data_IF_097231527733
#
_entry.id   IF_097231527733
#
_cell.length_a   1.000
_cell.length_b   1.000
_cell.length_c   1.000
_cell.angle_alpha   90.00
_cell.angle_beta   90.00
_cell.angle_gamma   90.00
#
_symmetry.space_group_name_H-M   'P 1'
#
loop_
_entity.id
_entity.type
_entity.pdbx_description
1 polymer ?
#
# COMPACT_ATOMS: atom_id res chain seq x y z
N UNK A 1 -33.37 27.27 -6.24
CA UNK A 1 -32.23 26.46 -6.11
C UNK A 1 -31.91 26.31 -7.77
N UNK A 2 -30.02 26.49 -7.40
CA UNK A 2 -29.48 26.06 -9.33
C UNK A 2 -29.69 25.12 -9.95
N UNK A 3 -29.89 25.29 -11.15
CA UNK A 3 -30.25 24.16 -12.28
C UNK A 3 -28.68 24.29 -12.86
N UNK A 4 -29.02 23.59 -14.16
CA UNK A 4 -28.06 23.38 -15.46
C UNK A 4 -28.06 24.80 -15.82
N UNK A 5 -27.15 25.01 -16.44
CA UNK A 5 -26.82 26.74 -17.13
C UNK A 5 -27.29 26.06 -18.79
N UNK A 6 -28.01 27.15 -18.92
CA UNK A 6 -28.62 27.10 -20.82
C UNK A 6 -27.29 28.05 -21.31
N UNK A 7 -26.35 27.15 -22.12
CA UNK A 7 -25.43 28.07 -22.44
C UNK A 7 -24.66 28.76 -21.46
N UNK A 8 -24.38 29.97 -21.43
CA UNK A 8 -23.17 31.06 -20.65
C UNK A 8 -24.55 31.79 -19.54
N UNK A 9 -25.95 31.60 -19.63
CA UNK A 9 -26.54 31.75 -18.71
C UNK A 9 -26.75 30.42 -17.66
N UNK A 10 -26.72 31.30 -16.49
CA UNK A 10 -27.08 30.65 -14.99
C UNK A 10 -29.04 30.65 -14.95
N UNK A 11 -29.15 29.16 -14.55
CA UNK A 11 -30.55 29.01 -14.37
C UNK A 11 -30.93 28.96 -12.83
N UNK A 12 -31.90 29.41 -12.38
CA UNK A 12 -32.30 29.02 -11.10
C UNK A 12 -33.42 28.68 -11.32
N UNK A 13 -34.25 27.89 -10.24
CA UNK A 13 -35.49 27.39 -10.04
C UNK A 13 -36.14 27.98 -8.92
N UNK A 14 -37.46 28.63 -8.92
CA UNK A 14 -38.18 28.66 -8.01
C UNK A 14 -38.86 27.57 -7.53
N UNK A 15 -39.24 26.83 -6.76
CA UNK A 15 -39.91 25.50 -6.21
C UNK A 15 -40.58 25.76 -5.15
N UNK A 16 -41.78 25.78 -4.97
CA UNK A 16 -42.60 25.92 -3.80
C UNK A 16 -42.35 24.01 -3.03
N UNK A 17 -41.55 24.45 -1.58
CA UNK A 17 -41.21 22.85 -0.92
C UNK A 17 -42.86 23.38 0.24
N UNK A 18 -43.86 22.07 0.11
CA UNK A 18 -44.76 21.99 1.80
C UNK A 18 -44.78 21.42 2.45
N UNK A 19 -44.64 21.93 3.40
CA UNK A 19 -44.72 21.39 5.11
C UNK A 19 -45.78 20.78 5.57
N UNK A 20 -45.95 19.35 5.66
CA UNK A 20 -47.19 18.97 6.11
C UNK A 20 -47.35 18.01 7.58
N UNK A 21 -48.17 18.39 8.29
CA UNK A 21 -48.60 17.38 9.44
C UNK A 21 -48.82 15.90 9.44
N UNK A 22 -48.01 15.48 9.93
CA UNK A 22 -48.69 13.77 9.00
C UNK A 22 -49.25 13.47 10.61
N UNK A 23 -50.88 13.06 10.25
CA UNK A 23 -51.70 12.42 11.12
C UNK A 23 -50.87 11.50 12.00
N UNK A 24 -49.89 10.50 11.11
CA UNK A 24 -49.70 9.40 11.71
C UNK A 24 -48.75 9.58 12.98
N UNK A 25 -47.70 10.18 12.56
CA UNK A 25 -46.64 10.53 13.69
C UNK A 25 -47.00 12.08 14.25
N UNK A 26 -47.73 12.76 14.08
CA UNK A 26 -48.34 14.08 14.51
C UNK A 26 -46.51 14.83 14.42
N UNK A 27 -45.76 14.80 13.69
CA UNK A 27 -44.49 15.34 13.46
C UNK A 27 -45.07 15.88 11.78
N UNK A 28 -44.37 17.42 11.60
CA UNK A 28 -44.12 18.00 10.60
C UNK A 28 -43.09 17.44 9.71
N UNK A 29 -43.23 17.27 8.35
CA UNK A 29 -42.63 16.68 7.53
C UNK A 29 -42.40 17.43 6.61
N UNK A 30 -41.27 17.40 5.54
CA UNK A 30 -41.20 18.51 4.50
C UNK A 30 -41.74 17.42 3.35
N UNK A 31 -41.72 17.90 2.23
CA UNK A 31 -42.08 17.01 1.05
C UNK A 31 -40.54 17.04 0.38
N UNK A 32 -40.36 15.95 -0.14
CA UNK A 32 -38.96 15.59 -0.81
C UNK A 32 -39.59 15.77 -2.15
N UNK A 33 -38.95 16.29 -2.85
CA UNK A 33 -38.77 16.52 -4.32
C UNK A 33 -38.01 15.50 -5.29
N UNK A 34 -37.74 15.16 -5.68
CA UNK A 34 -36.99 13.79 -6.58
C UNK A 34 -35.66 14.81 -7.15
N UNK A 35 -36.39 16.07 -7.79
CA UNK A 35 -35.46 16.69 -8.65
C UNK A 35 -34.26 17.39 -7.78
N UNK A 36 -34.19 17.47 -6.23
CA UNK A 36 -33.45 18.19 -5.77
C UNK A 36 -32.47 17.11 -4.86
N UNK A 37 -31.34 18.17 -4.82
CA UNK A 37 -30.07 16.81 -4.72
C UNK A 37 -29.87 17.18 -2.67
N UNK A 38 -29.14 16.44 -2.32
CA UNK A 38 -29.07 16.34 -0.69
C UNK A 38 -28.98 17.54 -0.52
N UNK A 39 -28.08 18.54 -1.14
CA UNK A 39 -27.87 19.70 -1.02
C UNK A 39 -28.90 20.90 -1.56
N UNK A 40 -30.64 21.31 -0.82
CA UNK A 40 -31.27 21.68 -1.99
C UNK A 40 -31.28 22.62 -2.32
N UNK A 41 -30.48 23.72 -2.33
CA UNK A 41 -29.90 24.76 -3.35
C UNK A 41 -29.59 24.31 -4.71
N UNK A 42 -29.10 23.28 -4.69
CA UNK A 42 -29.02 22.62 -6.29
C UNK A 42 -30.11 21.24 -6.34
N UNK A 43 -30.08 21.22 -8.27
CA UNK A 43 -31.10 20.39 -8.62
C UNK A 43 -30.12 18.85 -8.86
N UNK A 44 -30.25 17.68 -8.42
CA UNK A 44 -29.63 16.59 -8.59
C UNK A 44 -29.16 16.27 -10.30
N UNK A 45 -29.40 17.05 -11.35
CA UNK A 45 -29.01 16.80 -12.61
C UNK A 45 -27.80 17.88 -12.48
N UNK A 46 -27.81 19.37 -11.69
CA UNK A 46 -26.92 20.14 -11.65
C UNK A 46 -25.53 19.19 -10.88
N UNK A 47 -26.20 19.37 -9.53
CA UNK A 47 -25.17 17.97 -8.83
C UNK A 47 -24.30 16.88 -9.56
N UNK A 48 -24.61 16.43 -10.37
CA UNK A 48 -24.47 15.44 -11.00
C UNK A 48 -23.31 15.62 -12.48
N UNK A 49 -23.86 17.07 -12.48
CA UNK A 49 -23.01 17.74 -13.51
C UNK A 49 -21.38 17.75 -12.87
N UNK A 50 -21.69 18.95 -12.14
CA UNK A 50 -20.81 19.37 -11.13
C UNK A 50 -19.64 18.14 -10.47
N UNK A 51 -20.19 16.83 -10.25
CA UNK A 51 -19.40 15.59 -9.86
C UNK A 51 -18.60 15.12 -11.43
N UNK A 52 -18.96 15.37 -12.35
CA UNK A 52 -18.76 15.17 -13.83
C UNK A 52 -17.57 15.84 -14.51
N UNK A 53 -17.63 16.98 -14.05
CA UNK A 53 -16.57 17.99 -14.26
C UNK A 53 -15.47 17.74 -13.08
N UNK A 54 -16.03 17.32 -11.82
CA UNK A 54 -14.73 17.24 -11.18
C UNK A 54 -14.07 15.93 -11.31
N UNK A 55 -14.11 14.99 -12.62
CA UNK A 55 -12.97 13.83 -13.03
C UNK A 55 -12.24 14.66 -13.76
N UNK A 56 -12.60 15.71 -14.80
CA UNK A 56 -11.65 16.34 -15.86
C UNK A 56 -10.69 17.31 -14.97
N UNK A 57 -10.97 18.15 -14.09
CA UNK A 57 -10.02 19.57 -13.13
C UNK A 57 -10.43 19.15 -11.75
N UNK A 58 -9.65 19.96 -11.28
CA UNK A 58 -9.51 19.82 -9.70
C UNK A 58 -10.73 21.02 -9.31
N UNK A 59 -11.31 20.34 -7.92
CA UNK A 59 -12.49 20.88 -7.37
C UNK A 59 -11.99 22.93 -7.42
N UNK A 60 -11.24 23.12 -7.27
CA UNK A 60 -11.04 24.89 -7.06
C UNK A 60 -11.25 25.34 -8.54
N UNK A 61 -10.62 24.50 -9.84
CA UNK A 61 -11.25 25.15 -11.04
C UNK A 61 -12.50 24.97 -11.00
N UNK A 62 -13.25 23.70 -10.66
CA UNK A 62 -14.68 23.92 -10.93
C UNK A 62 -15.27 24.83 -10.03
N UNK A 63 -14.90 25.03 -9.19
CA UNK A 63 -15.58 26.33 -8.35
C UNK A 63 -15.36 27.38 -8.90
N UNK A 64 -14.03 27.74 -9.31
CA UNK A 64 -13.87 28.93 -10.25
C UNK A 64 -14.77 29.01 -11.65
N UNK A 65 -14.92 27.36 -12.01
CA UNK A 65 -15.28 27.56 -13.73
C UNK A 65 -17.25 28.35 -13.59
N UNK A 66 -17.70 27.48 -12.70
CA UNK A 66 -19.24 27.59 -12.08
C UNK A 66 -19.33 28.70 -10.96
N UNK A 67 -18.53 29.88 -10.54
CA UNK A 67 -18.54 30.51 -9.43
C UNK A 67 -19.51 29.93 -8.32
N UNK A 68 -19.00 28.93 -7.89
CA UNK A 68 -19.22 27.78 -6.43
C UNK A 68 -18.44 28.49 -5.33
N UNK A 69 -18.63 28.28 -4.34
CA UNK A 69 -18.21 27.82 -3.07
C UNK A 69 -17.68 26.38 -3.40
N UNK A 70 -16.31 26.75 -2.94
CA UNK A 70 -15.50 25.57 -2.78
C UNK A 70 -16.23 24.03 -2.50
N UNK A 71 -16.36 24.64 -0.81
CA UNK A 71 -16.96 23.17 0.27
C UNK A 71 -18.33 22.98 -0.69
N UNK A 72 -18.74 23.82 -1.52
CA UNK A 72 -20.30 23.68 -2.12
C UNK A 72 -19.72 22.28 -3.71
N UNK A 73 -18.69 22.57 -3.86
CA UNK A 73 -18.20 21.71 -4.75
C UNK A 73 -17.83 20.34 -4.18
N UNK A 74 -17.26 20.46 -3.61
CA UNK A 74 -16.33 18.98 -2.47
C UNK A 74 -17.48 18.38 -2.08
N UNK A 75 -18.56 18.84 -1.27
CA UNK A 75 -19.87 18.62 -0.93
C UNK A 75 -20.84 17.60 -2.18
N UNK A 76 -20.93 18.28 -3.37
CA UNK A 76 -21.54 17.63 -4.34
C UNK A 76 -20.76 16.75 -5.09
N UNK A 77 -19.54 16.74 -5.25
CA UNK A 77 -19.02 15.37 -5.76
C UNK A 77 -18.80 14.40 -4.90
N UNK A 78 -18.92 15.01 -3.74
CA UNK A 78 -18.70 13.49 -2.38
C UNK A 78 -19.96 12.79 -2.86
N UNK A 79 -21.30 13.33 -2.85
CA UNK A 79 -22.35 12.63 -3.55
C UNK A 79 -22.73 12.21 -4.58
N UNK A 80 -22.02 12.62 -5.75
CA UNK A 80 -21.85 12.22 -6.77
C UNK A 80 -20.75 10.77 -6.73
N UNK A 81 -19.78 10.59 -6.08
CA UNK A 81 -18.86 9.60 -5.54
C UNK A 81 -19.76 8.71 -5.06
N UNK A 82 -20.43 8.51 -4.56
CA UNK A 82 -21.16 7.66 -3.30
C UNK A 82 -22.07 7.29 -4.19
N UNK A 83 -23.30 7.70 -4.95
CA UNK A 83 -23.72 7.49 -5.68
C UNK A 83 -23.36 6.23 -7.27
N UNK A 84 -22.27 6.77 -7.81
CA UNK A 84 -21.32 5.68 -8.33
C UNK A 84 -20.90 4.45 -7.59
N UNK A 85 -20.81 4.88 -6.54
CA UNK A 85 -20.42 3.37 -5.84
C UNK A 85 -20.74 2.71 -6.01
N UNK A 86 -22.36 3.21 -5.67
CA UNK A 86 -23.64 2.78 -4.69
C UNK A 86 -24.07 1.60 -6.47
N UNK A 87 -23.85 2.08 -7.59
CA UNK A 87 -24.81 2.09 -8.80
C UNK A 87 -23.75 0.69 -9.61
N UNK A 88 -22.22 0.44 -8.98
CA UNK A 88 -20.95 0.03 -9.47
C UNK A 88 -20.77 -1.46 -8.78
N UNK A 89 -21.09 -0.90 -7.35
CA UNK A 89 -20.65 -1.88 -6.60
C UNK A 89 -19.22 -2.40 -6.20
N UNK A 90 -18.91 -3.06 -5.61
CA UNK A 90 -17.46 -3.80 -5.62
C UNK A 90 -17.07 -4.15 -6.18
N UNK A 91 -16.06 -4.72 -7.48
CA UNK A 91 -15.27 -5.43 -8.32
C UNK A 91 -14.74 -6.57 -7.47
N UNK A 92 -15.27 -7.74 -8.78
CA UNK A 92 -14.75 -9.24 -7.82
C UNK A 92 -13.18 -9.19 -8.63
N UNK A 93 -12.42 -8.32 -7.52
CA UNK A 93 -10.63 -8.70 -7.84
C UNK A 93 -10.15 -10.16 -7.73
N UNK A 94 -8.89 -10.13 -9.00
CA UNK A 94 -8.61 -11.24 -8.78
C UNK A 94 -6.92 -10.90 -8.16
N UNK A 95 -6.48 -10.24 -8.61
CA UNK A 95 -5.49 -9.63 -7.50
C UNK A 95 -5.65 -8.28 -6.84
N UNK A 96 -5.33 -8.27 -5.49
CA UNK A 96 -5.46 -7.59 -4.60
C UNK A 96 -4.16 -7.12 -4.03
N UNK A 97 -3.90 -5.68 -3.35
CA UNK A 97 -3.11 -4.86 -2.77
C UNK A 97 -3.81 -4.00 -1.47
N UNK A 98 -3.21 -4.72 -0.62
CA UNK A 98 -3.64 -4.01 0.94
C UNK A 98 -2.67 -2.90 1.45
N UNK A 99 -3.22 -2.18 2.00
CA UNK A 99 -2.44 -0.98 2.26
C UNK A 99 -2.73 -0.10 3.85
N UNK A 100 -2.48 0.56 4.31
CA UNK A 100 -2.63 1.70 5.08
C UNK A 100 -2.35 2.85 4.89
N UNK A 101 -3.43 3.96 5.10
CA UNK A 101 -3.01 5.01 5.10
C UNK A 101 -3.14 5.74 6.36
N UNK A 102 -2.60 7.23 7.12
CA UNK A 102 -2.37 7.88 8.12
C UNK A 102 -3.32 8.87 7.65
N UNK A 103 -4.89 9.11 8.32
CA UNK A 103 -5.58 9.71 7.92
C UNK A 103 -5.30 11.32 8.69
N UNK A 104 -4.83 11.39 10.29
CA UNK A 104 -4.53 12.35 11.12
C UNK A 104 -3.23 11.62 11.19
N UNK A 105 -2.16 12.76 12.32
CA UNK A 105 -1.04 13.04 13.12
C UNK A 105 -1.95 12.61 14.20
N UNK A 106 -1.21 11.35 14.85
CA UNK A 106 -1.61 10.44 16.22
C UNK A 106 -2.30 9.13 15.59
N UNK A 107 -1.81 8.69 14.70
CA UNK A 107 -2.21 7.30 14.25
C UNK A 107 -3.58 6.65 14.17
N UNK A 108 -4.30 7.92 13.23
CA UNK A 108 -5.51 7.01 12.80
C UNK A 108 -5.39 6.78 11.74
N UNK A 109 -5.62 5.45 11.11
CA UNK A 109 -4.93 4.28 10.33
C UNK A 109 -6.54 4.25 9.61
N UNK A 110 -6.64 3.81 8.14
CA UNK A 110 -7.54 3.37 7.19
C UNK A 110 -6.78 2.40 6.47
N UNK A 111 -7.12 1.35 6.22
CA UNK A 111 -7.13 0.23 5.32
C UNK A 111 -7.83 0.57 4.02
N UNK A 112 -6.48 0.56 2.98
CA UNK A 112 -6.91 0.46 1.54
C UNK A 112 -6.73 -0.88 1.02
N UNK A 113 -7.84 -1.23 0.07
CA UNK A 113 -7.60 -2.34 -0.86
C UNK A 113 -7.82 -1.78 -2.18
N UNK A 114 -6.64 -2.19 -2.89
CA UNK A 114 -6.83 -2.09 -4.70
C UNK A 114 -6.84 -3.06 -5.21
N UNK A 115 -7.54 -3.25 -6.40
CA UNK A 115 -7.25 -3.99 -7.50
C UNK A 115 -6.23 -3.63 -8.34
N UNK A 116 -5.62 -4.57 -8.49
CA UNK A 116 -3.92 -4.83 -8.73
C UNK A 116 -3.54 -4.97 -10.36
N UNK A 117 -4.91 -5.54 -10.78
CA UNK A 117 -4.99 -5.30 -12.00
C UNK A 117 -5.59 -4.51 -13.26
N UNK A 118 -6.59 -4.07 -12.25
CA UNK A 118 -7.35 -2.50 -13.10
C UNK A 118 -6.66 -1.42 -12.56
N UNK A 119 -5.49 -1.37 -11.45
CA UNK A 119 -4.62 -0.27 -11.07
C UNK A 119 -5.95 0.59 -10.15
N UNK A 120 -7.06 0.55 -9.70
CA UNK A 120 -7.71 1.21 -8.89
C UNK A 120 -7.90 0.74 -7.76
N UNK A 121 -8.22 1.97 -6.53
CA UNK A 121 -8.87 1.43 -4.97
C UNK A 121 -10.20 0.69 -4.96
N UNK A 122 -10.45 -0.04 -4.40
CA UNK A 122 -11.45 -0.57 -4.70
C UNK A 122 -12.42 -0.93 -3.09
N UNK A 123 -11.88 -0.67 -2.50
CA UNK A 123 -12.22 -0.58 -0.99
C UNK A 123 -11.08 0.66 0.19
N UNK A 124 -12.01 1.07 0.60
CA UNK A 124 -11.54 1.96 1.83
C UNK A 124 -12.30 2.09 2.90
N UNK A 125 -11.46 1.68 4.32
CA UNK A 125 -12.13 1.70 5.42
C UNK A 125 -11.68 0.97 6.81
N UNK A 126 -12.41 0.76 7.80
CA UNK A 126 -11.66 0.26 8.81
C UNK A 126 -11.37 1.25 9.99
N UNK A 127 -10.96 1.07 11.01
CA UNK A 127 -11.01 1.85 12.41
C UNK A 127 -9.52 2.46 12.39
N UNK A 128 -8.53 0.74 12.29
CA UNK A 128 -7.67 0.76 13.08
C UNK A 128 -6.93 -0.66 11.96
N UNK A 129 -5.50 -0.70 12.02
CA UNK A 129 -5.23 -2.26 11.10
C UNK A 129 -5.55 -3.39 12.05
N UNK A 130 -6.38 -3.93 12.48
CA UNK A 130 -6.64 -4.97 13.18
C UNK A 130 -7.46 -6.10 12.17
N UNK A 131 -7.63 -7.14 12.55
CA UNK A 131 -7.90 -8.09 11.87
C UNK A 131 -9.63 -8.24 11.53
N UNK A 132 -10.07 -7.71 12.38
CA UNK A 132 -11.71 -7.32 12.54
C UNK A 132 -11.96 -6.12 11.22
N UNK A 133 -11.14 -4.85 11.38
CA UNK A 133 -10.87 -3.98 10.54
C UNK A 133 -11.30 -4.08 9.55
N UNK A 134 -10.08 -5.30 8.73
CA UNK A 134 -9.75 -5.92 7.44
C UNK A 134 -10.69 -6.79 7.22
N UNK A 135 -11.27 -7.44 8.09
CA UNK A 135 -12.81 -8.40 7.79
C UNK A 135 -13.88 -7.69 7.34
N UNK A 136 -14.38 -6.28 7.50
CA UNK A 136 -14.92 -5.69 6.61
C UNK A 136 -15.03 -5.33 5.64
N UNK A 137 -13.66 -6.01 4.55
CA UNK A 137 -13.62 -5.37 3.31
C UNK A 137 -14.15 -6.69 2.39
N UNK A 138 -13.72 -7.95 3.28
CA UNK A 138 -14.00 -9.17 2.92
C UNK A 138 -15.60 -9.83 3.31
N UNK A 139 -16.31 -9.54 4.69
CA UNK A 139 -17.75 -8.91 4.33
C UNK A 139 -18.48 -8.32 3.06
N UNK A 140 -17.93 -6.87 2.71
CA UNK A 140 -18.40 -6.23 1.77
C UNK A 140 -18.33 -6.71 0.52
N UNK A 141 -17.27 -7.45 0.19
CA UNK A 141 -17.17 -8.20 -1.47
C UNK A 141 -17.63 -9.37 -1.20
N UNK A 142 -18.26 -9.88 -0.44
CA UNK A 142 -19.09 -11.05 -0.36
C UNK A 142 -18.23 -12.71 -0.40
N UNK A 143 -18.59 -13.20 -0.43
CA UNK A 143 -17.65 -15.07 -0.19
C UNK A 143 -17.57 -15.26 -1.44
N UNK A 144 -18.23 -14.95 -2.11
CA UNK A 144 -18.17 -15.61 -3.93
C UNK A 144 -17.12 -14.71 -5.13
N UNK A 145 -16.89 -13.37 -4.41
CA UNK A 145 -15.63 -12.59 -5.36
C UNK A 145 -14.73 -12.76 -3.99
N UNK A 146 -14.54 -13.15 -3.06
CA UNK A 146 -13.30 -13.51 -2.33
C UNK A 146 -12.42 -14.79 -2.77
N UNK A 147 -13.79 -15.58 -3.11
CA UNK A 147 -13.34 -17.20 -3.49
C UNK A 147 -12.63 -16.53 -5.07
N UNK A 148 -12.71 -15.49 -5.67
CA UNK A 148 -11.92 -15.17 -6.67
C UNK A 148 -10.51 -14.79 -6.97
N UNK A 149 -10.11 -14.41 -5.44
CA UNK A 149 -8.92 -13.72 -5.35
C UNK A 149 -7.81 -15.09 -5.62
N UNK A 150 -6.83 -14.49 -6.18
CA UNK A 150 -5.89 -15.12 -6.10
C UNK A 150 -4.47 -15.34 -5.97
N UNK A 151 -4.35 -13.71 -6.06
CA UNK A 151 -3.16 -12.84 -5.16
C UNK A 151 -3.72 -12.23 -4.26
N UNK A 152 -3.24 -11.60 -3.64
CA UNK A 152 -3.23 -10.69 -2.13
C UNK A 152 -2.00 -10.27 -1.74
N UNK A 153 -1.34 -9.17 -1.80
CA UNK A 153 -0.41 -8.34 -2.12
C UNK A 153 -0.41 -7.14 -0.54
N UNK A 154 0.44 -7.53 0.27
CA UNK A 154 0.43 -6.64 1.38
C UNK A 154 1.66 -6.40 2.36
N UNK A 155 1.39 -5.82 3.12
CA UNK A 155 2.78 -5.80 4.49
C UNK A 155 2.78 -6.65 5.13
N UNK A 156 4.11 -7.20 5.70
CA UNK A 156 4.57 -8.21 6.95
C UNK A 156 3.31 -8.21 7.72
N UNK A 157 2.14 -7.28 7.95
CA UNK A 157 1.56 -7.44 8.93
C UNK A 157 0.19 -8.81 9.27
N UNK A 158 0.64 -9.37 10.78
CA UNK A 158 0.11 -10.19 11.06
C UNK A 158 -1.36 -10.27 10.98
N UNK A 159 -2.30 -9.28 11.15
CA UNK A 159 -3.57 -9.18 11.29
C UNK A 159 -4.20 -9.44 9.43
N UNK A 160 -2.94 -8.90 8.52
CA UNK A 160 -4.06 -9.02 7.10
C UNK A 160 -3.58 -10.07 6.76
N UNK A 161 -2.55 -10.87 6.89
CA UNK A 161 -2.14 -12.23 6.43
C UNK A 161 -3.45 -12.98 6.98
N UNK A 162 -3.59 -13.11 9.01
CA UNK A 162 -4.63 -13.67 9.06
C UNK A 162 -5.90 -13.66 8.44
N UNK A 163 -6.47 -12.54 8.59
CA UNK A 163 -7.95 -12.08 7.62
C UNK A 163 -8.10 -12.47 6.11
N UNK A 164 -6.88 -12.46 5.09
CA UNK A 164 -6.58 -12.89 3.95
C UNK A 164 -6.92 -14.73 3.90
N UNK A 165 -6.48 -14.98 4.80
CA UNK A 165 -6.49 -17.07 5.04
C UNK A 165 -7.81 -17.08 5.28
N UNK A 166 -8.19 -16.30 6.37
CA UNK A 166 -9.77 -17.10 6.95
C UNK A 166 -10.93 -16.40 5.58
N UNK A 167 -10.70 -15.52 4.91
CA UNK A 167 -11.34 -15.05 3.77
C UNK A 167 -11.46 -15.48 2.77
N UNK A 168 -10.22 -15.78 2.02
CA UNK A 168 -9.62 -16.06 0.58
C UNK A 168 -8.28 -17.34 0.79
N UNK A 169 -8.47 -17.99 1.40
CA UNK A 169 -7.30 -19.11 1.38
C UNK A 169 -6.67 -19.67 0.75
N UNK A 170 -7.35 -19.91 -1.07
CA UNK A 170 -6.75 -20.32 -2.19
C UNK A 170 -5.80 -18.72 -2.71
N UNK A 171 -5.94 -17.91 -1.98
CA UNK A 171 -5.16 -16.60 -2.76
C UNK A 171 -3.62 -16.98 -1.92
N UNK A 172 -2.63 -17.01 -3.33
CA UNK A 172 -1.29 -16.85 -2.22
C UNK A 172 -0.92 -15.17 -1.97
N UNK A 173 -0.37 -15.12 -0.99
CA UNK A 173 0.02 -13.69 0.25
C UNK A 173 1.66 -13.51 -0.23
N UNK A 174 1.95 -12.56 -1.43
CA UNK A 174 2.98 -11.65 -1.31
C UNK A 174 3.13 -10.82 -0.04
N UNK A 175 4.02 -10.44 0.67
CA UNK A 175 4.54 -9.23 1.13
C UNK A 175 5.30 -8.79 0.57
N UNK A 176 4.51 -7.26 0.55
CA UNK A 176 4.75 -5.76 0.14
C UNK A 176 5.84 -4.85 1.10
N UNK A 177 6.23 -4.01 0.91
CA UNK A 177 7.13 -3.10 1.52
C UNK A 177 6.83 -1.73 1.15
N UNK A 178 6.04 -0.92 1.26
CA UNK A 178 4.90 0.54 1.33
C UNK A 178 6.15 1.20 0.83
N UNK A 179 7.65 1.28 1.22
CA UNK A 179 8.51 2.36 1.19
C UNK A 179 9.27 2.66 -0.14
N UNK A 180 9.55 1.75 -1.34
CA UNK A 180 9.73 2.45 -2.65
C UNK A 180 9.60 1.16 -3.41
N UNK A 181 8.72 1.07 -4.74
CA UNK A 181 9.11 0.52 -6.14
C UNK A 181 9.98 -0.32 -6.52
N UNK A 182 9.39 -1.64 -6.35
CA UNK A 182 10.33 -2.43 -7.40
C UNK A 182 11.10 -3.17 -6.19
N UNK A 183 10.81 -3.69 -5.07
CA UNK A 183 11.76 -4.39 -4.23
C UNK A 183 10.46 -4.90 -2.84
N UNK A 184 10.22 -6.25 -3.27
CA UNK A 184 10.08 -7.63 -2.49
C UNK A 184 11.23 -7.47 -1.71
N UNK A 185 12.26 -7.66 -2.82
CA UNK A 185 13.76 -8.06 -2.45
C UNK A 185 14.29 -6.84 -1.56
N UNK A 186 13.61 -5.79 -1.14
CA UNK A 186 14.17 -4.61 -0.77
C UNK A 186 14.02 -4.61 0.96
N UNK A 187 13.10 -5.08 1.79
CA UNK A 187 12.80 -5.41 3.13
C UNK A 187 13.66 -6.44 3.51
N UNK A 188 13.45 -7.57 3.39
CA UNK A 188 14.22 -8.81 3.17
C UNK A 188 15.27 -8.42 3.36
N UNK A 189 16.52 -7.63 2.01
CA UNK A 189 17.41 -6.66 1.62
C UNK A 189 17.82 -5.91 2.61
N UNK A 190 16.89 -5.24 3.30
CA UNK A 190 17.31 -4.35 4.22
C UNK A 190 17.62 -5.02 5.67
N UNK A 191 16.87 -5.89 6.26
CA UNK A 191 16.76 -6.38 7.46
C UNK A 191 18.22 -7.44 7.10
N UNK A 192 18.59 -7.72 6.74
CA UNK A 192 19.92 -8.82 6.15
C UNK A 192 21.02 -7.09 6.35
N UNK A 193 20.81 -5.85 5.78
CA UNK A 193 21.97 -4.86 5.56
C UNK A 193 22.04 -4.75 7.02
N UNK A 194 20.84 -4.26 8.24
CA UNK A 194 20.84 -4.18 9.22
C UNK A 194 21.58 -5.52 10.19
N UNK A 195 21.27 -6.78 9.71
CA UNK A 195 21.93 -7.79 10.55
C UNK A 195 23.44 -7.54 10.15
N UNK A 196 24.13 -7.30 8.95
CA UNK A 196 25.84 -6.80 8.44
C UNK A 196 25.73 -5.60 9.18
N UNK A 197 24.77 -4.83 9.82
CA UNK A 197 25.57 -3.64 10.20
C UNK A 197 25.74 -3.57 11.63
N UNK A 198 25.18 -4.79 12.34
CA UNK A 198 24.97 -5.57 13.55
C UNK A 198 26.36 -5.95 14.02
N UNK A 199 26.85 -6.77 12.84
CA UNK A 199 28.22 -7.28 13.09
C UNK A 199 29.34 -6.17 13.01
N UNK A 200 29.34 -5.32 11.83
CA UNK A 200 30.06 -3.69 12.04
C UNK A 200 29.87 -3.53 13.04
N UNK A 201 29.05 -2.80 13.61
CA UNK A 201 28.89 -2.16 14.90
C UNK A 201 29.37 -3.45 16.47
N UNK A 202 29.22 -4.52 16.03
CA UNK A 202 30.09 -5.17 17.37
C UNK A 202 31.42 -5.75 17.13
N UNK A 203 32.03 -5.68 16.17
CA UNK A 203 33.37 -5.44 15.52
C UNK A 203 34.29 -4.37 15.60
N UNK A 204 33.17 -2.98 15.43
CA UNK A 204 33.71 -1.66 15.96
C UNK A 204 33.82 -1.55 17.30
N UNK A 205 33.15 -2.44 17.72
CA UNK A 205 32.91 -2.13 20.08
C UNK A 205 34.38 -2.72 19.85
N UNK A 206 34.84 -3.81 19.25
CA UNK A 206 35.51 -5.25 19.67
C UNK A 206 37.05 -4.24 19.55
N UNK A 207 37.23 -3.60 18.57
CA UNK A 207 38.55 -3.03 18.34
C UNK A 207 39.05 -1.62 18.81
N UNK A 208 40.24 -1.54 19.26
CA UNK A 208 40.48 -0.07 19.53
C UNK A 208 41.76 0.54 18.34
N UNK A 209 42.05 1.94 18.32
CA UNK A 209 43.04 2.39 17.86
C UNK A 209 42.85 2.51 16.47
N UNK A 210 43.65 2.40 15.49
CA UNK A 210 44.02 2.59 14.24
C UNK A 210 42.61 1.88 13.32
N UNK A 211 42.13 0.43 13.81
CA UNK A 211 41.71 -0.27 13.37
C UNK A 211 40.00 0.20 13.56
N UNK A 212 39.32 0.47 14.52
CA UNK A 212 38.52 0.88 15.05
C UNK A 212 38.30 2.36 14.09
N UNK A 213 39.23 3.39 13.83
CA UNK A 213 38.76 4.07 13.07
C UNK A 213 38.14 4.02 11.19
N UNK A 214 39.23 2.62 10.94
CA UNK A 214 39.04 2.12 9.27
C UNK A 214 37.78 1.43 9.40
N UNK A 215 37.10 0.90 10.15
CA UNK A 215 35.52 0.68 10.21
C UNK A 215 34.74 1.60 10.40
N UNK A 216 34.90 2.93 11.04
CA UNK A 216 34.14 4.06 11.23
C UNK A 216 33.99 4.96 9.95
N UNK A 217 32.85 5.11 9.45
CA UNK A 217 32.06 5.37 8.31
C UNK A 217 31.92 4.43 7.25
N UNK A 218 31.95 2.92 7.62
CA UNK A 218 32.12 2.05 6.50
C UNK A 218 30.57 1.37 6.33
N UNK A 219 29.62 2.09 6.62
CA UNK A 219 28.43 1.68 6.66
C UNK A 219 27.70 1.62 5.36
N UNK A 220 27.95 2.57 4.94
CA UNK A 220 27.05 2.66 3.27
C UNK A 220 28.25 1.67 2.30
N UNK A 221 29.76 0.89 2.56
CA UNK A 221 30.11 0.57 1.58
C UNK A 221 30.10 -0.98 1.69
N UNK A 222 29.72 -1.16 3.30
CA UNK A 222 29.43 -2.52 3.28
C UNK A 222 27.70 -2.78 3.05
N UNK A 223 26.65 -1.54 2.88
CA UNK A 223 25.60 -2.25 2.50
C UNK A 223 25.34 -2.37 1.04
N UNK A 224 26.02 -1.34 0.11
CA UNK A 224 25.97 -1.16 -1.19
C UNK A 224 26.44 -2.40 -2.08
N UNK A 225 25.72 -3.41 -2.95
CA UNK A 225 26.04 -4.11 -3.56
C UNK A 225 27.01 -3.75 -4.54
N UNK A 226 28.25 -4.69 -4.65
CA UNK A 226 29.63 -4.51 -5.18
C UNK A 226 29.21 -3.81 -6.40
N UNK A 227 28.51 -4.08 -7.40
CA UNK A 227 28.40 -3.56 -8.70
C UNK A 227 28.13 -2.10 -8.39
N UNK A 228 27.45 -1.56 -7.53
CA UNK A 228 27.22 0.10 -7.50
C UNK A 228 28.18 1.03 -6.72
N UNK A 229 29.60 -0.01 -6.57
CA UNK A 229 30.68 0.42 -6.21
C UNK A 229 31.32 1.34 -6.58
N UNK A 230 31.84 2.46 -6.92
CA UNK A 230 33.27 3.27 -7.53
C UNK A 230 34.07 2.26 -7.26
N UNK A 231 35.19 2.26 -8.10
CA UNK A 231 36.29 1.45 -8.45
C UNK A 231 37.14 1.78 -7.07
N UNK A 232 37.40 3.32 -6.62
CA UNK A 232 37.86 3.20 -5.27
C UNK A 232 36.57 2.84 -3.71
N UNK A 233 35.61 2.82 -3.91
CA UNK A 233 34.90 2.10 -3.15
C UNK A 233 34.94 0.45 -2.95
N UNK A 234 35.49 -0.15 -4.63
CA UNK A 234 35.82 -1.61 -4.32
C UNK A 234 37.41 -2.05 -4.07
N UNK A 235 37.77 -1.19 -3.72
CA UNK A 235 39.51 -0.81 -3.48
C UNK A 235 39.47 -0.63 -1.82
N UNK A 236 38.37 -0.09 -1.60
CA UNK A 236 37.99 0.04 0.48
C UNK A 236 37.56 -1.23 0.69
N UNK A 237 36.51 -1.38 -0.20
CA UNK A 237 35.74 -2.97 0.27
C UNK A 237 36.96 -3.73 0.53
N UNK A 238 37.42 -3.85 -0.46
CA UNK A 238 38.34 -5.00 -0.07
C UNK A 238 39.52 -4.96 0.52
N UNK A 239 40.06 -3.89 0.89
CA UNK A 239 40.74 -3.30 2.13
C UNK A 239 40.20 -4.14 3.55
N UNK A 240 38.89 -3.45 3.74
CA UNK A 240 38.17 -4.09 4.72
C UNK A 240 37.86 -5.00 5.17
N UNK A 241 37.45 -5.80 4.01
CA UNK A 241 37.32 -7.21 3.93
C UNK A 241 38.52 -7.63 4.51
N UNK A 242 39.57 -7.74 3.57
CA UNK A 242 41.17 -8.32 4.15
C UNK A 242 41.68 -8.20 5.79
N UNK A 243 40.78 -6.62 6.17
CA UNK A 243 41.35 -7.00 7.39
C UNK A 243 40.42 -7.67 8.64
N UNK A 244 39.40 -7.45 8.24
CA UNK A 244 38.47 -8.40 9.14
C UNK A 244 37.60 -9.48 8.94
N UNK A 245 38.12 -10.48 8.91
CA UNK A 245 37.09 -12.05 8.84
C UNK A 245 35.95 -12.00 9.08
N UNK A 246 35.62 -11.31 9.98
CA UNK A 246 34.08 -11.71 10.74
C UNK A 246 33.03 -10.94 9.63
N UNK A 247 33.82 -9.62 9.11
CA UNK A 247 32.91 -8.69 8.25
C UNK A 247 32.59 -8.99 6.76
N UNK A 248 34.54 -9.85 6.32
CA UNK A 248 34.00 -10.67 5.01
C UNK A 248 32.83 -11.86 5.06
N UNK A 249 33.22 -12.72 6.44
CA UNK A 249 31.77 -13.77 6.38
C UNK A 249 30.46 -12.85 6.27
N UNK A 250 30.23 -11.75 6.93
CA UNK A 250 28.71 -11.23 6.83
C UNK A 250 28.65 -10.68 5.55
N UNK A 251 29.72 -10.09 4.77
CA UNK A 251 29.39 -9.50 3.68
C UNK A 251 29.22 -10.94 2.87
N UNK A 252 30.42 -11.84 2.29
CA UNK A 252 29.51 -12.80 1.75
C UNK A 252 28.36 -13.14 1.83
N UNK A 253 27.64 -13.73 3.08
CA UNK A 253 26.43 -14.06 3.29
C UNK A 253 25.61 -13.12 3.02
N UNK A 254 25.66 -11.92 3.18
CA UNK A 254 24.77 -11.01 1.94
C UNK A 254 24.50 -11.04 0.79
N UNK A 255 25.34 -10.69 0.39
CA UNK A 255 26.14 -11.18 -1.07
C UNK A 255 25.44 -12.57 -1.96
N UNK A 256 25.67 -13.14 -1.16
CA UNK A 256 25.10 -14.75 -1.35
C UNK A 256 23.64 -15.05 -1.68
N UNK A 257 23.13 -14.53 0.04
CA UNK A 257 21.75 -14.39 0.12
C UNK A 257 20.91 -13.91 -1.37
N UNK A 258 21.64 -12.93 -1.65
CA UNK A 258 20.81 -11.92 -2.89
C UNK A 258 20.19 -13.20 -3.96
N UNK A 259 20.99 -14.21 -4.27
CA UNK A 259 20.84 -15.35 -5.30
C UNK A 259 19.55 -15.67 -5.07
N UNK A 260 18.87 -16.03 -3.73
CA UNK A 260 17.72 -16.33 -3.62
C UNK A 260 16.46 -15.95 -4.56
N UNK A 261 16.57 -14.88 -5.63
CA UNK A 261 15.68 -13.75 -6.38
C UNK A 261 15.62 -14.46 -7.32
N UNK A 262 16.72 -15.15 -7.63
CA UNK A 262 17.03 -15.63 -9.21
C UNK A 262 16.47 -16.82 -9.15
N UNK A 263 15.88 -17.54 -8.37
CA UNK A 263 15.07 -18.97 -8.45
C UNK A 263 13.80 -18.74 -9.07
N UNK A 264 13.17 -19.62 -9.85
CA UNK A 264 11.75 -19.36 -10.39
C UNK A 264 11.26 -20.47 -10.07
N UNK A 265 11.22 -21.68 -8.80
CA UNK A 265 10.46 -22.44 -8.64
C UNK A 265 10.83 -22.40 -7.30
N UNK A 266 9.85 -22.80 -6.17
CA UNK A 266 9.65 -22.56 -4.65
C UNK A 266 10.83 -23.78 -4.33
N UNK A 267 10.47 -25.22 -4.70
CA UNK A 267 11.66 -25.79 -4.08
C UNK A 267 13.04 -25.77 -4.20
N UNK A 268 13.59 -25.22 -5.08
CA UNK A 268 14.74 -24.75 -5.29
C UNK A 268 15.31 -23.12 -4.82
N UNK A 269 14.23 -22.80 -4.82
CA UNK A 269 14.55 -21.35 -3.51
C UNK A 269 14.29 -21.87 -1.83
N UNK A 270 13.47 -22.87 -1.71
CA UNK A 270 13.48 -23.47 -0.62
C UNK A 270 14.97 -24.38 -0.29
N UNK A 271 15.43 -25.01 -1.13
CA UNK A 271 16.87 -25.72 -0.50
C UNK A 271 18.26 -24.81 -0.48
N UNK A 272 18.16 -23.70 -1.20
CA UNK A 272 19.19 -22.83 -1.39
C UNK A 272 19.18 -22.11 0.11
N UNK A 273 17.98 -21.44 0.30
CA UNK A 273 17.92 -21.34 1.82
C UNK A 273 18.33 -21.78 2.90
N UNK A 274 17.43 -23.20 2.71
CA UNK A 274 18.12 -24.02 3.68
C UNK A 274 19.60 -24.23 3.75
N UNK A 275 20.04 -24.86 3.16
CA UNK A 275 21.78 -24.33 2.46
C UNK A 275 22.27 -23.07 3.24
N UNK A 276 21.93 -22.42 2.84
CA UNK A 276 22.45 -20.95 3.05
C UNK A 276 22.06 -21.07 5.24
N UNK A 277 21.15 -21.09 5.81
CA UNK A 277 20.45 -21.51 6.73
C UNK A 277 21.72 -22.02 7.50
N UNK A 278 22.08 -23.63 7.23
CA UNK A 278 22.97 -24.51 7.43
C UNK A 278 24.94 -23.91 7.96
N UNK A 279 24.81 -23.00 6.70
CA UNK A 279 25.73 -22.63 6.58
C UNK A 279 26.31 -21.27 7.69
N UNK A 280 25.22 -20.83 8.65
CA UNK A 280 25.36 -20.08 9.82
C UNK A 280 25.75 -20.21 10.81
N UNK A 281 25.71 -22.35 10.79
CA UNK A 281 25.39 -22.72 12.44
C UNK A 281 27.14 -22.60 12.89
N UNK A 282 28.05 -22.30 11.90
CA UNK A 282 29.64 -22.22 12.73
C UNK A 282 30.19 -20.99 12.68
N UNK A 283 29.45 -19.79 12.26
CA UNK A 283 30.03 -18.83 11.84
C UNK A 283 30.08 -17.67 13.67
N UNK A 284 28.90 -18.33 14.13
CA UNK A 284 28.92 -17.22 15.32
C UNK A 284 27.99 -15.85 15.44
N UNK A 285 27.00 -15.51 13.60
CA UNK A 285 26.64 -14.54 13.89
C UNK A 285 25.13 -14.25 13.77
N UNK A 286 25.08 -13.96 15.43
CA UNK A 286 23.92 -13.76 16.20
C UNK A 286 22.91 -12.96 15.08
N UNK A 287 23.33 -11.83 14.40
CA UNK A 287 22.06 -10.90 13.67
C UNK A 287 21.86 -12.10 12.75
N UNK A 288 22.44 -12.70 11.89
CA UNK A 288 21.79 -13.11 10.47
C UNK A 288 21.63 -14.48 10.80
N UNK A 289 21.45 -15.01 12.37
CA UNK A 289 20.34 -16.27 12.78
C UNK A 289 19.21 -15.83 12.86
N UNK A 290 19.07 -14.51 13.47
CA UNK A 290 17.75 -13.56 13.64
C UNK A 290 17.31 -13.44 12.29
N UNK A 291 17.98 -12.70 11.15
CA UNK A 291 17.36 -12.90 10.24
C UNK A 291 16.18 -14.22 9.40
N UNK A 292 17.52 -15.35 9.25
CA UNK A 292 16.91 -16.75 9.08
C UNK A 292 15.92 -17.05 9.66
N UNK A 293 15.98 -16.59 10.82
CA UNK A 293 14.24 -17.27 11.74
C UNK A 293 13.50 -15.99 11.02
N UNK A 294 13.68 -14.87 10.73
CA UNK A 294 12.60 -13.90 10.34
C UNK A 294 12.26 -14.66 8.44
N UNK A 295 12.69 -15.02 8.16
CA UNK A 295 12.86 -15.47 6.94
C UNK A 295 12.14 -16.65 6.39
N UNK A 296 12.13 -17.22 7.70
CA UNK A 296 11.47 -18.89 7.72
C UNK A 296 10.25 -19.07 8.34
N UNK A 297 9.80 -18.15 9.01
CA UNK A 297 8.34 -17.65 9.27
C UNK A 297 7.50 -16.64 8.60
N UNK A 298 8.36 -16.07 7.26
CA UNK A 298 7.66 -15.76 6.15
C UNK A 298 7.66 -16.32 5.07
N UNK A 299 8.49 -17.78 5.35
CA UNK A 299 8.75 -18.18 4.02
C UNK A 299 7.63 -18.67 2.56
N UNK A 300 6.34 -18.42 3.39
CA UNK A 300 5.33 -18.44 2.49
C UNK A 300 5.32 -17.21 1.24
N UNK A 301 4.95 -16.10 1.79
CA UNK A 301 5.11 -14.93 1.29
C UNK A 301 6.63 -14.91 0.16
N UNK A 302 7.45 -14.87 0.68
CA UNK A 302 8.89 -14.97 0.23
C UNK A 302 8.66 -16.27 -1.50
N UNK A 303 8.76 -17.14 -1.05
CA UNK A 303 8.60 -18.58 -1.88
C UNK A 303 7.30 -18.10 -2.80
N UNK A 304 5.99 -17.28 -2.51
CA UNK A 304 5.63 -17.00 -3.90
C UNK A 304 6.25 -15.82 -4.83
N UNK A 305 7.02 -15.13 -4.50
CA UNK A 305 7.62 -14.31 -5.60
C UNK A 305 8.87 -15.12 -6.63
N UNK A 306 9.07 -16.25 -5.80
CA UNK A 306 9.48 -17.24 -6.65
C UNK A 306 8.97 -17.89 -8.06
N UNK A 307 7.60 -17.49 -7.86
CA UNK A 307 6.87 -18.12 -8.88
C UNK A 307 6.34 -16.59 -9.75
N UNK A 308 6.78 -17.07 -11.45
CA UNK A 308 6.42 -15.79 -12.21
C UNK A 308 5.34 -15.31 -12.49
N UNK A 309 4.12 -15.88 -12.09
CA UNK A 309 2.55 -15.39 -12.12
C UNK A 309 2.19 -14.50 -11.30
N UNK A 310 2.87 -14.59 -10.20
CA UNK A 310 2.69 -13.76 -8.96
C UNK A 310 3.82 -12.19 -8.93
N UNK A 311 4.64 -12.05 -10.26
CA UNK A 311 4.97 -10.90 -10.15
C UNK A 311 4.23 -9.87 -10.93
N UNK A 312 3.47 -9.26 -10.35
CA UNK A 312 3.05 -7.89 -10.34
C UNK A 312 3.33 -6.34 -9.99
N UNK A 313 3.09 -5.84 -10.90
CA UNK A 313 3.84 -4.44 -10.78
C UNK A 313 3.10 -3.33 -9.32
N UNK A 314 4.30 -3.02 -8.69
CA UNK A 314 3.26 -2.71 -7.48
C UNK A 314 3.42 -1.61 -7.06
N UNK A 315 4.05 -0.23 -7.96
CA UNK A 315 4.35 0.91 -8.37
C UNK A 315 2.57 1.70 -8.26
N UNK A 316 1.76 1.46 -8.61
CA UNK A 316 0.47 1.97 -8.11
C UNK A 316 0.33 2.10 -6.97
N UNK A 317 0.03 0.88 -6.15
CA UNK A 317 -0.10 1.09 -4.50
C UNK A 317 0.55 2.23 -3.86
N UNK A 318 2.02 2.30 -4.56
CA UNK A 318 2.91 3.16 -3.77
C UNK A 318 2.04 4.47 -4.42
N UNK A 319 1.81 4.70 -5.25
CA UNK A 319 1.34 5.84 -5.96
C UNK A 319 0.64 6.86 -5.06
N UNK A 320 -0.82 5.82 -4.54
CA UNK A 320 -1.43 6.41 -3.69
C UNK A 320 -1.81 7.14 -2.38
N UNK A 321 0.38 7.04 -2.14
CA UNK A 321 0.45 7.51 -0.71
C UNK A 321 0.88 8.89 -1.29
N UNK A 322 2.26 8.93 -2.21
CA UNK A 322 2.87 10.05 -2.60
C UNK A 322 2.17 11.07 -2.69
N UNK A 323 1.01 11.15 -3.21
CA UNK A 323 0.10 12.82 -3.66
C UNK A 323 -1.30 12.91 -2.43
N UNK A 324 -1.35 14.01 -2.63
CA UNK A 324 -3.15 13.89 -1.66
C UNK A 324 -3.95 12.83 -2.94
N UNK A 325 -4.19 11.83 -2.21
CA UNK A 325 -5.15 11.11 -2.67
C UNK A 325 -6.31 11.62 -3.56
N UNK A 326 -5.91 11.92 -5.11
CA UNK A 326 -7.00 12.29 -5.83
C UNK A 326 -7.88 10.64 -6.34
N UNK A 327 -8.63 10.53 -5.28
CA UNK A 327 -9.94 9.48 -5.65
C UNK A 327 -10.22 9.39 -6.88
N UNK A 328 -10.09 10.65 -7.55
CA UNK A 328 -10.93 11.20 -8.74
C UNK A 328 -10.72 10.54 -10.02
N UNK A 329 -9.98 9.85 -10.31
CA UNK A 329 -9.40 9.49 -11.70
C UNK A 329 -9.91 8.21 -12.20
N UNK A 330 -10.50 6.74 -11.02
CA UNK A 330 -10.69 5.78 -11.33
C UNK A 330 -11.81 4.81 -11.72
N UNK A 331 -13.34 5.82 -11.97
CA UNK A 331 -14.52 5.73 -12.39
C UNK A 331 -14.56 5.61 -13.37
N UNK A 332 -13.99 5.17 -14.94
CA UNK A 332 -14.36 5.10 -16.03
C UNK A 332 -14.08 3.50 -16.19
#
# INVERSE_FOLDING_TARGET
>A
MRDLSCGDTRVWLDVEVRRVLCKVCCKVKTERLDILADNPFYTKRFAWYVGRRCRQATIRDVAKELKLDWHSVKSLEKQYMAEQLKRTGLPGPQAIGIDEISIRKGHTYRIVVSDLIRRRPIWFGGEDRSEASMAQFYAALGTRKSAGIRLAVMDMWKPFRNATRAHAPQAAILFDDQRKSLRDKFHIMRHLGEALDAVRKSEYARLNGKDRTYIKGQKYTLLSNRENLSLDGRAALKRLLAANKRLNTAYLLKESFGQLWDYQREAWARRFFEQWRASLRWQRLKPFEKFADLIERHWDGIAAYCNPENKVSLGFVEGLRAGPVRLYSFCS
#
